data_IF_432233240277
#
_entry.id   IF_432233240277
#
_cell.length_a   1.000
_cell.length_b   1.000
_cell.length_c   1.000
_cell.angle_alpha   90.00
_cell.angle_beta   90.00
_cell.angle_gamma   90.00
#
_symmetry.space_group_name_H-M   'P 1'
#
loop_
_entity.id
_entity.type
_entity.pdbx_description
1 polymer ?
#
# COMPACT_ATOMS: atom_id res chain seq x y z
N UNK A 1 -22.30 -39.07 -32.32
CA UNK A 1 -21.37 -38.05 -31.98
C UNK A 1 -19.74 -38.85 -32.48
N UNK A 2 -19.45 -37.46 -33.36
CA UNK A 2 -17.78 -37.66 -33.54
C UNK A 2 -17.14 -37.41 -32.04
N UNK A 3 -15.87 -38.69 -31.96
CA UNK A 3 -15.19 -38.24 -31.11
C UNK A 3 -14.26 -37.34 -31.05
N UNK A 4 -13.96 -36.61 -32.43
CA UNK A 4 -13.18 -35.16 -32.31
C UNK A 4 -14.30 -34.07 -31.51
N UNK A 5 -15.52 -34.00 -31.71
CA UNK A 5 -16.34 -33.23 -30.75
C UNK A 5 -16.20 -32.89 -29.88
N UNK A 6 -16.26 -34.07 -29.25
CA UNK A 6 -16.10 -34.70 -27.69
C UNK A 6 -14.93 -34.21 -27.11
N UNK A 7 -13.78 -34.28 -27.56
CA UNK A 7 -12.23 -33.71 -27.21
C UNK A 7 -12.28 -32.06 -27.34
N UNK A 8 -12.90 -31.71 -28.47
CA UNK A 8 -13.40 -30.10 -28.56
C UNK A 8 -13.86 -29.59 -27.31
N UNK A 9 -14.93 -30.02 -27.20
CA UNK A 9 -15.86 -29.90 -25.81
C UNK A 9 -15.32 -29.98 -24.50
N UNK A 10 -14.52 -30.69 -24.24
CA UNK A 10 -13.85 -30.72 -23.15
C UNK A 10 -12.31 -29.77 -22.95
N UNK A 11 -11.79 -30.09 -24.19
CA UNK A 11 -10.95 -28.68 -24.17
C UNK A 11 -11.49 -27.30 -24.01
N UNK A 12 -12.58 -27.15 -24.46
CA UNK A 12 -12.96 -25.58 -24.47
C UNK A 12 -13.63 -25.89 -23.04
N UNK A 13 -14.35 -26.75 -22.25
CA UNK A 13 -14.52 -26.58 -20.91
C UNK A 13 -13.34 -26.38 -19.84
N UNK A 14 -12.26 -27.15 -19.92
CA UNK A 14 -11.26 -26.77 -19.41
C UNK A 14 -10.48 -25.84 -19.69
N UNK A 15 -10.33 -24.77 -20.81
CA UNK A 15 -10.02 -23.59 -21.22
C UNK A 15 -11.15 -22.84 -20.22
N UNK A 16 -12.28 -22.94 -20.17
CA UNK A 16 -13.45 -21.95 -19.32
C UNK A 16 -13.37 -22.11 -18.17
N UNK A 17 -13.06 -23.41 -17.54
CA UNK A 17 -12.72 -23.83 -16.02
C UNK A 17 -11.65 -22.68 -15.28
N UNK A 18 -10.03 -23.14 -16.21
CA UNK A 18 -9.13 -22.44 -16.28
C UNK A 18 -9.61 -20.64 -16.52
N UNK A 19 -10.07 -20.20 -17.21
CA UNK A 19 -10.34 -18.57 -17.03
C UNK A 19 -11.29 -18.27 -16.21
N UNK A 20 -12.33 -18.66 -16.07
CA UNK A 20 -13.06 -18.79 -14.81
C UNK A 20 -12.36 -18.36 -12.96
N UNK A 21 -11.42 -19.24 -13.15
CA UNK A 21 -10.51 -19.80 -11.44
C UNK A 21 -9.50 -18.15 -11.89
N UNK A 22 -9.23 -18.36 -13.12
CA UNK A 22 -8.09 -16.81 -13.01
C UNK A 22 -8.66 -15.29 -12.77
N UNK A 23 -9.87 -15.14 -13.06
CA UNK A 23 -10.94 -14.24 -13.03
C UNK A 23 -11.15 -14.12 -11.74
N UNK A 24 -11.75 -15.46 -11.11
CA UNK A 24 -12.50 -15.49 -9.24
C UNK A 24 -10.90 -15.43 -8.62
N UNK A 25 -10.03 -15.61 -9.10
CA UNK A 25 -8.45 -15.28 -7.99
C UNK A 25 -8.13 -13.90 -8.13
N UNK A 26 -8.60 -13.36 -9.13
CA UNK A 26 -8.29 -12.14 -9.52
C UNK A 26 -9.31 -11.09 -8.71
N UNK A 27 -10.51 -11.13 -9.04
CA UNK A 27 -11.59 -10.89 -8.33
C UNK A 27 -11.16 -10.76 -6.47
N UNK A 28 -10.66 -11.73 -6.16
CA UNK A 28 -10.56 -12.29 -4.71
C UNK A 28 -9.55 -11.09 -4.30
N UNK A 29 -8.16 -11.13 -5.15
CA UNK A 29 -7.30 -9.88 -4.60
C UNK A 29 -8.02 -8.91 -4.67
N UNK A 30 -8.54 -7.85 -5.71
CA UNK A 30 -9.49 -7.28 -5.62
C UNK A 30 -9.60 -6.26 -4.40
N UNK A 31 -10.76 -7.47 -3.77
CA UNK A 31 -11.39 -7.54 -2.23
C UNK A 31 -10.21 -7.49 -1.10
N UNK A 32 -9.27 -8.17 -1.43
CA UNK A 32 -8.34 -8.20 -0.47
C UNK A 32 -7.12 -7.25 0.03
N UNK A 33 -7.43 -5.98 -0.34
CA UNK A 33 -6.67 -4.52 0.09
C UNK A 33 -6.80 -4.57 1.25
N UNK A 34 -5.34 -4.28 1.88
CA UNK A 34 -6.11 -3.72 3.56
C UNK A 34 -6.73 -2.32 3.35
N UNK A 35 -7.96 -2.15 4.58
CA UNK A 35 -7.97 -0.79 5.08
C UNK A 35 -7.23 -0.25 5.47
N UNK A 36 -7.43 1.66 5.55
CA UNK A 36 -6.34 1.66 6.95
C UNK A 36 -6.54 1.56 8.07
N UNK A 37 -7.42 1.13 8.22
CA UNK A 37 -8.13 0.88 9.72
C UNK A 37 -7.74 -0.48 10.31
N UNK A 38 -7.32 -1.55 9.30
CA UNK A 38 -6.96 -2.58 9.35
C UNK A 38 -5.73 -2.71 10.35
N UNK A 39 -5.78 -3.44 11.50
CA UNK A 39 -4.71 -3.23 12.36
C UNK A 39 -3.31 -4.48 12.24
N UNK A 40 -3.70 -5.58 10.97
CA UNK A 40 -2.83 -6.07 10.90
C UNK A 40 -1.62 -5.32 10.18
N UNK A 41 -2.21 -4.31 8.63
CA UNK A 41 -1.69 -3.66 7.71
C UNK A 41 -1.14 -2.19 8.33
N UNK A 42 -1.63 -1.90 9.19
CA UNK A 42 -1.00 -0.59 9.89
C UNK A 42 0.40 -1.46 11.51
N UNK A 43 0.12 -2.73 11.95
CA UNK A 43 1.59 -3.17 12.32
C UNK A 43 2.21 -3.08 11.43
N UNK A 44 1.79 -3.66 10.74
CA UNK A 44 2.90 -4.37 9.61
C UNK A 44 3.68 -2.48 9.02
N UNK A 45 3.22 -2.27 8.92
CA UNK A 45 3.58 -0.87 7.89
C UNK A 45 4.68 -0.19 9.19
N UNK A 46 4.02 0.07 10.34
CA UNK A 46 4.96 0.41 11.50
C UNK A 46 6.03 -0.21 11.92
N UNK A 47 6.38 -1.79 11.70
CA UNK A 47 6.96 -2.66 12.48
C UNK A 47 8.27 -2.76 11.50
N UNK A 48 7.89 -2.58 10.18
CA UNK A 48 8.94 -2.85 9.01
C UNK A 48 9.69 -1.48 8.78
N UNK A 49 9.19 -0.26 9.10
CA UNK A 49 9.42 1.08 9.42
C UNK A 49 10.41 1.04 10.61
N UNK A 50 9.96 0.58 11.42
CA UNK A 50 11.09 0.85 12.65
C UNK A 50 11.53 -0.25 12.89
N UNK A 51 11.61 -1.85 11.56
CA UNK A 51 12.71 -2.86 11.25
C UNK A 51 14.16 -1.72 10.88
N UNK A 52 13.44 -1.05 9.76
CA UNK A 52 14.71 -0.40 8.96
C UNK A 52 15.40 0.50 9.77
N UNK A 53 14.65 1.39 10.97
CA UNK A 53 14.90 2.44 11.41
C UNK A 53 15.76 2.12 12.42
N UNK A 54 15.97 1.17 13.09
CA UNK A 54 16.80 0.36 13.95
C UNK A 54 17.93 -0.56 13.36
N UNK A 55 18.07 -0.42 11.77
CA UNK A 55 18.74 -1.70 11.38
C UNK A 55 20.05 -0.50 10.51
N UNK A 56 19.96 0.49 10.73
CA UNK A 56 21.04 1.37 9.48
C UNK A 56 22.31 1.51 9.99
N UNK A 57 23.35 1.70 8.70
CA UNK A 57 24.19 1.61 8.66
C UNK A 57 24.79 3.02 7.81
N UNK A 58 25.74 4.14 8.56
CA UNK A 58 26.45 3.52 9.86
C UNK A 58 25.31 3.90 11.09
N UNK A 59 25.08 3.48 11.95
CA UNK A 59 24.46 3.66 13.50
C UNK A 59 23.53 4.62 13.55
N UNK A 60 22.04 5.17 14.24
CA UNK A 60 22.17 6.31 14.12
C UNK A 60 21.55 6.45 15.99
N UNK A 61 22.57 7.84 16.24
CA UNK A 61 22.08 8.49 17.35
C UNK A 61 20.83 9.13 17.96
N UNK A 62 20.38 9.78 17.52
CA UNK A 62 19.16 10.56 17.16
C UNK A 62 17.53 9.78 16.63
N UNK A 63 17.49 8.60 15.98
CA UNK A 63 16.66 7.70 15.23
C UNK A 63 15.05 7.52 15.85
N UNK A 64 14.18 8.00 15.77
CA UNK A 64 13.06 8.10 16.56
C UNK A 64 11.82 6.91 16.07
N UNK A 65 11.51 6.37 17.02
CA UNK A 65 10.03 5.65 16.68
C UNK A 65 9.51 5.92 15.81
N UNK A 66 8.77 5.57 14.66
CA UNK A 66 7.88 5.65 13.81
C UNK A 66 6.65 5.25 14.88
N UNK A 67 5.16 5.87 14.85
CA UNK A 67 4.01 5.16 15.37
C UNK A 67 2.75 5.83 14.45
N UNK A 68 1.39 5.01 14.26
CA UNK A 68 0.88 5.43 13.42
C UNK A 68 -0.02 6.66 13.17
N UNK A 69 -0.18 7.46 12.57
CA UNK A 69 -1.31 8.23 12.81
C UNK A 69 -2.34 8.57 11.62
N UNK A 70 -3.39 8.45 12.07
CA UNK A 70 -4.90 8.04 11.16
C UNK A 70 -4.97 9.34 10.76
N UNK A 71 -4.43 10.19 10.55
CA UNK A 71 -4.63 11.41 9.80
C UNK A 71 -4.29 11.59 8.78
N UNK A 72 -2.76 11.14 8.85
CA UNK A 72 -2.24 11.06 8.04
C UNK A 72 -1.99 9.82 6.95
N UNK A 73 -3.01 8.75 7.32
CA UNK A 73 -3.11 7.67 6.76
C UNK A 73 -4.48 7.88 5.84
N UNK A 74 -5.38 8.52 6.38
CA UNK A 74 -6.47 9.32 5.35
C UNK A 74 -5.80 10.38 4.27
N UNK A 75 -4.91 11.23 4.73
CA UNK A 75 -4.27 11.90 3.33
C UNK A 75 -3.50 11.06 2.54
N UNK A 76 -2.91 9.86 2.78
CA UNK A 76 -2.49 9.06 2.09
C UNK A 76 -3.45 7.85 0.78
N UNK A 77 -4.89 8.02 1.69
CA UNK A 77 -5.81 7.45 1.33
C UNK A 77 -6.30 8.18 0.16
N UNK A 78 -6.72 9.27 0.42
CA UNK A 78 -7.08 10.69 -0.51
C UNK A 78 -6.41 10.82 -1.93
N UNK A 79 -5.22 10.65 -1.65
CA UNK A 79 -3.84 10.63 -2.69
C UNK A 79 -3.84 9.52 -3.65
N UNK A 80 -3.92 8.57 -2.72
CA UNK A 80 -3.68 6.61 -3.38
C UNK A 80 -4.96 6.51 -4.53
N UNK A 81 -6.60 7.02 -4.00
CA UNK A 81 -7.59 7.20 -4.68
C UNK A 81 -7.31 8.22 -6.05
N UNK A 82 -6.47 8.66 -5.92
CA UNK A 82 -6.41 9.80 -7.43
C UNK A 82 -5.49 8.54 -8.67
N UNK A 83 -5.06 7.49 -8.63
CA UNK A 83 -4.51 6.51 -9.06
C UNK A 83 -3.40 7.34 -9.87
N UNK A 84 -2.51 8.28 -9.06
CA UNK A 84 -1.26 8.56 -10.08
C UNK A 84 0.09 8.20 -9.12
N UNK A 85 0.86 8.81 -10.32
CA UNK A 85 2.31 8.11 -10.19
C UNK A 85 2.99 10.01 -10.07
N UNK A 86 2.83 10.56 -9.29
CA UNK A 86 2.75 12.12 -8.31
C UNK A 86 2.93 12.69 -7.39
N UNK A 87 3.52 13.34 -6.72
CA UNK A 87 3.41 13.90 -5.56
C UNK A 87 2.37 14.40 -4.58
N UNK A 88 1.62 14.29 -3.91
CA UNK A 88 0.72 15.12 -3.40
C UNK A 88 1.62 16.55 -3.36
N UNK A 89 0.27 17.40 -4.17
CA UNK A 89 0.92 19.51 -4.56
C UNK A 89 0.89 19.94 -3.23
N UNK A 90 0.09 19.61 -2.10
CA UNK A 90 0.18 20.27 -0.88
C UNK A 90 0.64 19.69 0.26
N UNK A 91 1.91 18.55 0.20
CA UNK A 91 2.85 18.43 1.21
C UNK A 91 3.92 19.79 1.88
N UNK A 92 3.66 20.57 1.03
CA UNK A 92 4.75 21.40 1.95
C UNK A 92 3.65 22.87 2.37
N UNK A 93 2.66 22.76 2.12
CA UNK A 93 1.36 23.90 2.70
C UNK A 93 1.61 23.58 4.23
N UNK A 94 1.79 24.43 4.73
CA UNK A 94 1.42 24.51 6.63
C UNK A 94 0.11 24.20 6.81
N UNK A 95 -0.01 22.87 7.90
CA UNK A 95 -0.93 22.43 8.20
C UNK A 95 -2.14 22.25 7.04
N UNK A 96 -2.31 22.35 5.96
CA UNK A 96 -2.96 21.49 5.09
C UNK A 96 -3.41 20.39 5.03
N UNK A 97 -2.40 19.55 4.82
CA UNK A 97 -2.60 17.93 4.91
C UNK A 97 -2.81 17.30 6.81
N UNK A 98 -2.01 18.03 7.53
CA UNK A 98 -2.55 17.66 8.94
C UNK A 98 -2.22 18.85 9.81
N UNK A 99 -2.96 18.52 10.70
CA UNK A 99 -3.51 19.81 11.90
C UNK A 99 -1.59 20.00 13.07
N UNK A 100 -1.17 18.92 12.94
CA UNK A 100 0.15 19.43 13.82
C UNK A 100 1.46 19.35 12.87
N UNK A 101 1.45 19.38 11.72
CA UNK A 101 2.83 19.02 10.73
C UNK A 101 2.67 20.18 9.98
N UNK A 102 3.83 21.16 10.06
CA UNK A 102 3.82 22.31 9.07
C UNK A 102 4.47 21.90 7.62
N UNK A 103 4.67 20.68 7.08
CA UNK A 103 5.35 20.02 6.46
C UNK A 103 4.81 18.38 6.47
N UNK A 104 4.50 17.52 5.39
CA UNK A 104 4.31 15.94 5.34
C UNK A 104 5.50 15.52 4.39
N UNK A 105 6.24 14.63 4.98
CA UNK A 105 6.78 13.79 3.67
C UNK A 105 6.49 12.55 2.67
N UNK A 106 6.04 12.20 1.72
CA UNK A 106 5.30 11.17 0.85
C UNK A 106 6.76 10.26 0.67
N UNK A 107 5.98 8.67 0.20
CA UNK A 107 6.81 7.71 -0.12
C UNK A 107 5.50 7.18 -1.37
N UNK A 108 5.82 6.97 -2.38
CA UNK A 108 4.92 6.31 -3.28
C UNK A 108 5.82 4.62 -3.63
N UNK A 109 4.69 4.05 -3.94
CA UNK A 109 5.17 2.52 -4.69
C UNK A 109 3.78 2.68 -5.44
N UNK A 110 4.48 1.84 -6.78
CA UNK A 110 3.47 1.68 -8.23
C UNK A 110 3.83 0.20 -8.28
N UNK A 111 3.25 -0.87 -8.42
CA UNK A 111 3.02 -2.00 -8.93
C UNK A 111 2.25 -2.91 -9.33
N UNK A 112 2.26 -3.85 -9.83
CA UNK A 112 0.90 -4.78 -10.46
C UNK A 112 0.53 -5.31 -8.54
N UNK A 113 -1.04 -5.30 -8.84
CA UNK A 113 -1.49 -5.81 -8.01
C UNK A 113 -1.11 -7.22 -7.37
N UNK A 114 -0.92 -8.13 -8.09
CA UNK A 114 0.17 -9.30 -7.50
C UNK A 114 1.15 -9.25 -7.22
N UNK A 115 1.89 -8.14 -6.76
CA UNK A 115 3.24 -7.84 -6.43
C UNK A 115 3.53 -6.88 -5.22
N UNK A 116 1.86 -6.37 -5.07
CA UNK A 116 1.91 -5.51 -3.83
C UNK A 116 2.02 -6.48 -2.15
N UNK A 117 2.85 -6.29 -1.59
CA UNK A 117 2.68 -6.36 -0.18
C UNK A 117 3.02 -4.88 0.75
N UNK A 118 2.70 -4.71 1.70
CA UNK A 118 3.67 -3.69 2.55
C UNK A 118 4.93 -3.91 2.71
N UNK A 119 5.45 -5.06 2.67
CA UNK A 119 7.16 -5.85 3.06
C UNK A 119 7.68 -5.35 1.72
N UNK A 120 7.22 -5.86 0.52
CA UNK A 120 8.05 -5.67 -0.34
C UNK A 120 7.79 -3.79 -1.17
N UNK A 121 6.85 -3.71 -0.72
CA UNK A 121 6.72 -1.67 -0.77
C UNK A 121 7.44 -1.24 -0.28
N UNK A 122 7.52 -1.29 1.17
CA UNK A 122 8.93 -0.99 2.11
C UNK A 122 9.95 -1.10 2.17
N UNK A 123 10.43 -1.80 1.93
CA UNK A 123 11.80 -2.55 1.80
C UNK A 123 12.27 -2.71 -0.26
N UNK A 124 11.57 -2.12 -1.13
CA UNK A 124 11.89 -1.56 -2.25
C UNK A 124 12.10 -0.04 -2.19
N UNK A 125 11.64 0.92 -1.29
CA UNK A 125 12.01 2.07 -0.91
C UNK A 125 13.33 1.79 -0.20
N UNK A 126 13.75 1.27 1.08
CA UNK A 126 14.95 1.04 1.99
C UNK A 126 15.57 0.69 1.25
N UNK A 127 15.49 0.21 0.00
CA UNK A 127 16.59 -0.81 -0.86
C UNK A 127 17.71 0.01 -2.06
N UNK A 128 16.73 1.83 -2.04
CA UNK A 128 17.30 2.48 -2.56
C UNK A 128 18.88 2.88 -2.18
N UNK A 129 19.14 2.32 -0.14
CA UNK A 129 20.38 2.37 0.45
C UNK A 129 21.26 2.35 -0.28
N UNK A 130 21.60 1.47 -1.39
CA UNK A 130 22.84 0.75 -2.02
C UNK A 130 23.30 2.07 -3.02
N UNK A 131 22.30 2.54 -3.23
CA UNK A 131 22.72 3.77 -3.90
C UNK A 131 23.04 5.09 -3.42
N UNK A 132 22.77 4.75 -2.11
CA UNK A 132 23.33 6.22 -1.01
C UNK A 132 24.62 6.23 -0.48
N UNK A 133 25.30 7.17 -0.38
CA UNK A 133 26.61 7.23 0.31
C UNK A 133 26.23 8.73 1.30
N UNK A 134 26.30 7.58 2.64
CA UNK A 134 26.14 8.41 4.00
C UNK A 134 27.15 10.04 3.90
N UNK A 135 28.26 9.62 4.29
CA UNK A 135 29.06 10.59 4.86
C UNK A 135 29.39 11.39 3.38
N UNK A 136 28.92 11.28 2.43
CA UNK A 136 29.21 12.55 0.99
C UNK A 136 27.73 12.63 0.62
N UNK A 137 26.48 12.29 1.39
CA UNK A 137 25.26 12.52 1.05
C UNK A 137 25.04 12.90 -0.59
N UNK A 138 25.43 11.74 -1.15
CA UNK A 138 25.47 11.87 -2.64
C UNK A 138 23.98 10.59 -2.84
N UNK A 139 23.97 10.84 -3.69
CA UNK A 139 22.85 9.57 -4.65
C UNK A 139 23.11 9.32 -6.02
N UNK A 140 23.68 7.85 -6.05
CA UNK A 140 23.67 7.79 -8.01
C UNK A 140 22.45 7.07 -8.06
N UNK A 141 21.41 7.47 -7.92
CA UNK A 141 20.06 6.77 -8.54
C UNK A 141 18.88 7.53 -8.04
N UNK A 142 18.05 6.85 -7.45
CA UNK A 142 16.66 7.36 -5.97
C UNK A 142 17.64 6.76 -4.91
N UNK A 143 17.29 8.08 -4.25
CA UNK A 143 17.76 7.70 -2.88
C UNK A 143 16.30 8.34 -1.89
N UNK A 144 15.63 9.13 -2.02
CA UNK A 144 14.69 9.93 -1.45
C UNK A 144 13.76 9.14 -1.10
N UNK A 145 13.36 7.56 -1.34
CA UNK A 145 12.30 6.80 -0.14
C UNK A 145 13.25 6.34 1.07
N UNK A 146 14.19 5.74 0.51
CA UNK A 146 15.13 5.75 1.60
C UNK A 146 15.72 6.60 2.56
N UNK A 147 16.02 7.73 2.46
CA UNK A 147 15.61 8.40 3.48
C UNK A 147 14.96 9.42 4.18
N UNK A 148 13.73 9.25 3.64
CA UNK A 148 12.51 9.54 4.00
C UNK A 148 11.58 7.94 4.95
N UNK A 149 12.23 7.01 5.07
CA UNK A 149 11.96 5.76 5.99
C UNK A 149 13.21 5.84 6.82
N UNK A 150 14.08 6.62 6.62
CA UNK A 150 15.34 6.43 7.83
C UNK A 150 15.54 7.80 8.36
N UNK A 151 14.56 8.86 8.16
CA UNK A 151 14.60 9.90 8.68
C UNK A 151 14.42 10.51 9.99
N UNK A 152 15.27 10.78 10.82
CA UNK A 152 15.17 10.30 12.41
C UNK A 152 14.25 11.05 12.93
N UNK A 153 13.62 12.88 12.45
CA UNK A 153 13.27 13.45 13.05
C UNK A 153 11.33 13.03 12.61
N UNK A 154 11.31 12.18 12.26
CA UNK A 154 10.01 12.10 11.37
C UNK A 154 9.17 10.59 12.40
N UNK A 155 8.22 10.99 13.07
CA UNK A 155 7.97 9.85 13.78
C UNK A 155 6.46 9.65 14.01
N UNK A 156 5.45 10.16 13.18
CA UNK A 156 4.08 9.15 12.86
C UNK A 156 4.86 9.17 11.01
N UNK A 157 3.78 8.12 10.82
CA UNK A 157 3.58 7.61 9.68
C UNK A 157 2.35 7.12 9.32
N UNK A 158 1.08 7.33 8.43
CA UNK A 158 0.03 6.72 7.62
C UNK A 158 -0.28 6.70 6.48
N UNK A 159 -0.22 5.10 5.88
CA UNK A 159 0.02 4.66 4.88
C UNK A 159 -1.55 4.49 4.23
N UNK A 160 -1.78 3.90 2.61
CA UNK A 160 -3.07 3.16 2.18
C UNK A 160 -2.53 2.77 0.96
N UNK A 161 -3.51 1.84 0.51
CA UNK A 161 -3.23 1.17 -0.48
C UNK A 161 -4.67 1.18 -1.72
N UNK A 162 -4.53 1.49 -2.64
CA UNK A 162 -5.68 1.55 -3.63
C UNK A 162 -5.30 0.87 -5.19
N UNK A 163 -6.40 -0.31 -5.48
CA UNK A 163 -6.07 -0.77 -6.78
C UNK A 163 -6.72 0.64 -7.83
N UNK A 164 -5.98 0.42 -8.69
CA UNK A 164 -5.88 1.18 -9.56
C UNK A 164 -6.11 0.33 -11.50
N UNK A 165 -7.60 0.24 -11.81
CA UNK A 165 -7.61 -0.27 -13.56
C UNK A 165 -6.66 0.64 -14.27
N UNK A 166 -5.73 1.73 -13.97
CA UNK A 166 -4.95 2.34 -14.91
C UNK A 166 -4.15 3.56 -13.72
N UNK A 167 -3.15 3.16 -13.75
CA UNK A 167 -2.38 4.21 -13.00
C UNK A 167 -1.39 5.68 -14.04
N UNK A 168 -2.14 6.72 -13.54
CA UNK A 168 -1.32 7.60 -14.52
C UNK A 168 -0.54 7.90 -14.46
N UNK A 169 0.35 8.47 -15.70
CA UNK A 169 1.44 8.61 -15.51
C UNK A 169 2.36 7.20 -15.75
N UNK A 170 1.65 5.94 -15.74
CA UNK A 170 3.03 4.65 -15.86
C UNK A 170 1.97 3.98 -16.80
N UNK A 171 2.41 3.01 -17.74
CA UNK A 171 2.13 2.33 -18.40
C UNK A 171 1.32 0.72 -17.64
N UNK A 172 1.58 0.71 -15.91
CA UNK A 172 0.65 -0.10 -15.13
C UNK A 172 -0.84 -0.29 -15.31
N UNK A 173 -0.90 -1.44 -15.88
CA UNK A 173 -2.73 -1.59 -15.81
C UNK A 173 -2.60 -2.23 -14.59
N UNK A 174 -4.03 -2.28 -13.73
CA UNK A 174 -4.66 -3.28 -12.42
C UNK A 174 -3.79 -3.35 -11.61
N UNK A 175 -2.91 -2.17 -11.48
CA UNK A 175 -1.92 -1.73 -10.02
C UNK A 175 -2.76 -1.41 -8.94
N UNK A 176 -1.69 -1.59 -7.87
CA UNK A 176 -1.75 -1.31 -6.58
C UNK A 176 -0.63 0.17 -6.58
N UNK A 177 -1.59 1.56 -6.05
CA UNK A 177 -1.12 2.40 -5.86
C UNK A 177 -0.76 2.39 -4.21
N UNK A 178 0.33 2.43 -3.71
CA UNK A 178 0.61 2.59 -1.97
C UNK A 178 1.58 3.56 -1.46
N UNK A 179 0.59 4.68 -0.91
CA UNK A 179 1.60 6.01 -0.31
C UNK A 179 1.40 5.73 0.98
N UNK A 180 2.68 5.96 1.44
CA UNK A 180 2.53 6.49 3.30
C UNK A 180 3.25 8.13 3.02
N UNK A 181 2.64 8.37 3.77
CA UNK A 181 2.54 9.73 4.65
C UNK A 181 3.27 9.62 5.52
N UNK A 182 4.78 10.82 6.16
CA UNK A 182 5.25 11.39 6.83
C UNK A 182 4.99 12.31 8.08
N UNK A 183 5.13 12.89 9.46
CA UNK A 183 5.02 13.65 9.94
C UNK A 183 6.27 13.64 11.19
N UNK A 184 6.91 15.08 10.83
CA UNK A 184 7.44 15.49 10.20
C UNK A 184 7.76 15.05 9.13
N UNK A 185 7.74 15.80 7.86
CA UNK A 185 8.53 15.74 6.61
C UNK A 185 9.79 15.62 6.80
N UNK A 186 10.11 14.53 5.97
CA UNK A 186 12.10 14.36 6.08
C UNK A 186 12.88 15.02 4.73
N UNK A 187 13.64 14.42 4.19
CA UNK A 187 14.63 15.03 2.81
C UNK A 187 14.71 16.71 2.94
N UNK A 188 14.87 17.19 3.98
CA UNK A 188 15.45 18.90 3.67
C UNK A 188 16.56 18.61 2.76
N UNK A 189 16.84 19.74 1.79
CA UNK A 189 18.18 19.52 1.32
C UNK A 189 19.72 19.77 1.90
N UNK A 190 20.32 19.13 1.57
CA UNK A 190 22.03 18.69 1.80
C UNK A 190 21.93 18.17 3.41
N UNK A 191 20.78 18.12 3.84
CA UNK A 191 21.01 17.44 5.06
C UNK A 191 21.11 15.67 5.21
N UNK A 192 21.63 15.03 5.91
CA UNK A 192 21.68 13.73 6.70
C UNK A 192 20.21 13.45 7.11
N UNK A 193 19.92 12.05 7.03
CA UNK A 193 18.83 11.37 7.21
C UNK A 193 18.66 11.11 8.39
N UNK A 194 19.69 11.16 9.48
CA UNK A 194 19.76 10.71 10.55
C UNK A 194 21.59 11.50 11.29
N UNK A 195 21.74 11.48 12.36
CA UNK A 195 22.92 11.61 13.13
C UNK A 195 23.89 10.14 13.37
N UNK A 196 24.59 10.40 13.01
CA UNK A 196 25.94 9.08 12.91
C UNK A 196 26.25 9.17 14.62
N UNK A 197 26.03 8.06 15.21
CA UNK A 197 26.93 7.72 16.73
C UNK A 197 26.14 6.43 17.08
N UNK A 198 26.46 6.45 18.62
CA UNK A 198 25.75 4.90 19.21
C UNK A 198 24.55 5.12 19.07
N UNK A 199 23.37 4.11 19.46
CA UNK A 199 22.46 3.96 19.12
C UNK A 199 21.71 4.21 20.59
N UNK A 200 20.54 5.67 20.36
CA UNK A 200 20.10 6.32 21.37
C UNK A 200 21.02 7.26 22.08
N UNK A 201 22.56 7.58 21.54
CA UNK A 201 22.74 8.51 22.41
C UNK A 201 22.41 9.68 22.14
N UNK A 202 21.65 10.38 21.10
CA UNK A 202 21.22 11.64 20.90
C UNK A 202 19.42 11.72 21.33
N UNK A 203 19.26 11.04 21.93
CA UNK A 203 17.73 10.89 22.42
C UNK A 203 17.26 11.86 23.20
N UNK A 204 17.72 12.69 23.70
CA UNK A 204 17.68 13.50 25.21
C UNK A 204 16.78 12.56 26.33
N UNK A 205 15.46 13.18 26.05
CA UNK A 205 14.56 12.50 27.24
C UNK A 205 14.22 11.32 27.28
N UNK A 206 14.08 10.72 25.65
CA UNK A 206 13.52 9.72 25.12
C UNK A 206 14.15 8.62 25.49
N UNK A 207 13.04 7.22 26.06
CA UNK A 207 14.03 6.10 26.62
C UNK A 207 14.42 5.03 25.36
N UNK A 208 15.45 4.65 25.17
CA UNK A 208 15.91 3.93 24.18
C UNK A 208 15.23 2.18 24.03
N UNK A 209 14.33 2.28 22.68
CA UNK A 209 13.78 0.56 22.62
C UNK A 209 14.32 0.53 21.35
N UNK A 210 14.54 -0.93 21.07
CA UNK A 210 15.37 -1.74 20.30
C UNK A 210 15.94 -0.79 19.05
N UNK A 211 16.89 -0.09 19.53
CA UNK A 211 17.86 1.86 19.40
C UNK A 211 17.23 2.69 18.36
N UNK A 212 15.74 2.64 19.20
CA UNK A 212 15.02 3.93 18.86
C UNK A 212 15.30 4.36 20.00
N UNK A 213 14.55 6.19 19.33
CA UNK A 213 13.91 6.91 20.71
C UNK A 213 12.99 6.91 20.75
N UNK A 214 12.60 6.14 21.94
CA UNK A 214 10.47 5.95 21.47
C UNK A 214 10.15 7.20 23.28
N UNK A 215 9.04 7.73 22.67
CA UNK A 215 8.59 8.62 23.84
C UNK A 215 7.17 8.10 23.83
N UNK A 216 6.56 7.66 24.75
CA UNK A 216 5.11 7.27 25.36
C UNK A 216 4.05 8.35 25.30
N UNK A 217 4.39 9.92 24.97
CA UNK A 217 3.79 11.03 25.04
C UNK A 217 3.40 11.36 23.67
N UNK A 218 4.67 10.98 22.69
CA UNK A 218 4.72 11.16 20.90
C UNK A 218 4.23 10.41 20.72
N UNK A 219 4.26 8.35 21.15
CA UNK A 219 4.15 7.51 20.60
C UNK A 219 3.36 7.43 20.34
N UNK A 220 2.01 7.24 21.52
CA UNK A 220 0.87 7.16 21.59
C UNK A 220 -0.27 7.19 20.88
N UNK A 221 -0.59 5.96 20.59
CA UNK A 221 -1.92 5.76 19.52
C UNK A 221 -2.85 7.43 19.67
N UNK A 222 -3.01 7.89 18.12
CA UNK A 222 -4.31 8.71 17.81
C UNK A 222 -5.20 8.10 17.95
N UNK A 223 -6.43 8.58 18.35
CA UNK A 223 -7.15 7.72 18.67
C UNK A 223 -8.17 6.80 17.09
N UNK A 224 -8.36 5.68 16.88
CA UNK A 224 -8.81 5.12 15.84
C UNK A 224 -10.07 6.13 15.47
N UNK A 225 -10.09 6.82 14.69
CA UNK A 225 -11.63 7.05 14.33
C UNK A 225 -12.17 5.89 13.56
N UNK A 226 -13.39 5.13 14.35
CA UNK A 226 -13.94 4.26 13.90
C UNK A 226 -14.68 5.20 12.51
N UNK A 227 -14.44 3.79 11.09
CA UNK A 227 -15.13 4.33 9.77
C UNK A 227 -16.69 4.40 10.22
N UNK A 228 -17.74 4.86 8.96
CA UNK A 228 -19.34 4.61 8.75
C UNK A 228 -19.33 3.65 8.69
N UNK A 229 -19.90 2.87 9.68
CA UNK A 229 -20.49 1.39 9.25
C UNK A 229 -21.27 0.90 8.23
N UNK A 230 -22.14 2.22 7.99
CA UNK A 230 -22.92 2.01 7.08
C UNK A 230 -22.71 1.75 5.28
N UNK A 231 -21.29 2.86 5.21
CA UNK A 231 -20.61 2.93 3.77
C UNK A 231 -20.22 1.24 3.08
N UNK A 232 -19.46 1.17 4.43
CA UNK A 232 -18.73 -0.85 4.29
C UNK A 232 -19.90 -1.66 4.05
N UNK A 233 -21.11 -1.80 4.81
CA UNK A 233 -22.23 -2.36 4.56
C UNK A 233 -22.97 -2.04 3.03
N UNK A 234 -23.14 -1.17 2.60
CA UNK A 234 -23.65 -1.03 1.43
C UNK A 234 -22.71 -1.53 0.17
N UNK A 235 -21.41 -1.39 0.23
CA UNK A 235 -20.55 -1.81 -0.57
C UNK A 235 -20.54 -2.91 -0.42
N UNK A 236 -20.43 -3.69 0.77
CA UNK A 236 -20.01 -5.32 0.40
C UNK A 236 -21.51 -6.14 0.44
N UNK A 237 -23.12 -5.43 0.02
CA UNK A 237 -23.67 -6.12 0.07
C UNK A 237 -24.04 -5.84 -1.84
N UNK A 238 -23.87 -4.63 -1.94
CA UNK A 238 -23.55 -4.22 -3.71
C UNK A 238 -22.39 -5.67 -4.29
N UNK A 239 -21.65 -5.47 -3.79
CA UNK A 239 -20.60 -6.70 -4.09
C UNK A 239 -21.16 -8.18 -4.09
N UNK A 240 -22.15 -8.40 -2.87
CA UNK A 240 -22.54 -10.01 -2.85
C UNK A 240 -23.85 -10.16 -3.85
N UNK A 241 -24.41 -8.90 -4.10
CA UNK A 241 -25.55 -9.09 -5.41
C UNK A 241 -24.84 -9.19 -6.74
N UNK A 242 -23.73 -8.77 -6.86
CA UNK A 242 -22.80 -9.52 -8.33
C UNK A 242 -22.33 -10.54 -8.56
N UNK A 243 -21.70 -11.13 -6.83
CA UNK A 243 -21.87 -12.92 -7.44
C UNK A 243 -22.49 -13.82 -7.48
N UNK A 244 -23.47 -13.11 -7.14
CA UNK A 244 -25.04 -14.39 -6.95
C UNK A 244 -25.38 -14.09 -8.47
N UNK A 245 -25.81 -12.72 -8.88
CA UNK A 245 -26.74 -12.54 -9.86
C UNK A 245 -25.89 -12.79 -12.09
N UNK A 246 -23.98 -12.73 -11.64
CA UNK A 246 -23.40 -13.15 -12.72
C UNK A 246 -23.76 -14.79 -12.81
N UNK A 247 -23.50 -15.44 -12.21
CA UNK A 247 -23.41 -16.78 -12.13
C UNK A 247 -25.14 -17.41 -12.61
N UNK A 248 -25.85 -16.77 -12.64
CA UNK A 248 -27.31 -16.95 -12.52
C UNK A 248 -27.65 -16.82 -13.93
N UNK A 249 -27.29 -15.81 -14.53
CA UNK A 249 -27.16 -15.40 -16.03
C UNK A 249 -26.02 -15.85 -16.99
N UNK A 250 -25.11 -16.76 -16.79
CA UNK A 250 -24.33 -17.54 -17.36
C UNK A 250 -25.29 -18.77 -17.48
N UNK A 251 -25.62 -19.08 -16.11
CA UNK A 251 -26.61 -21.21 -16.39
C UNK A 251 -27.93 -20.45 -17.32
N UNK A 252 -28.49 -19.65 -16.63
CA UNK A 252 -29.35 -19.10 -17.77
C UNK A 252 -29.25 -18.93 -19.34
N UNK A 253 -28.29 -18.56 -19.91
CA UNK A 253 -27.78 -18.40 -21.29
C UNK A 253 -27.15 -19.62 -21.62
N UNK A 254 -26.77 -20.78 -21.22
CA UNK A 254 -26.25 -22.00 -21.26
C UNK A 254 -27.75 -22.78 -21.72
N UNK A 255 -28.38 -22.65 -20.52
CA UNK A 255 -30.01 -23.34 -20.49
C UNK A 255 -30.39 -22.81 -21.91
N UNK A 256 -30.52 -21.61 -22.18
CA UNK A 256 -31.36 -21.35 -23.19
C UNK A 256 -30.54 -21.82 -24.77
N UNK A 257 -29.65 -21.90 -24.78
CA UNK A 257 -28.47 -22.53 -25.94
C UNK A 257 -29.19 -23.87 -25.81
N UNK A 258 -28.87 -24.42 -25.36
CA UNK A 258 -29.36 -25.86 -25.13
C UNK A 258 -30.90 -26.33 -25.45
N UNK A 259 -31.63 -25.59 -24.93
CA UNK A 259 -33.15 -25.26 -25.53
C UNK A 259 -33.12 -25.19 -26.83
N UNK A 260 -32.71 -24.10 -27.17
CA UNK A 260 -32.24 -23.76 -29.05
C UNK A 260 -31.85 -25.04 -29.77
N UNK A 261 -30.96 -25.69 -29.21
CA UNK A 261 -30.50 -26.57 -29.82
C UNK A 261 -31.03 -27.85 -29.83
N UNK A 262 -31.99 -28.03 -29.06
CA UNK A 262 -32.99 -29.09 -28.80
C UNK A 262 -34.35 -29.14 -29.81
N UNK A 263 -34.85 -27.31 -29.56
CA UNK A 263 -35.69 -26.79 -30.67
C UNK A 263 -35.90 -26.87 -32.29
N UNK A 264 -33.80 -26.62 -32.64
CA UNK A 264 -33.81 -26.59 -33.74
C UNK A 264 -32.67 -27.49 -34.25
N UNK A 265 -32.90 -28.75 -34.18
CA UNK A 265 -32.16 -30.10 -34.68
C UNK A 265 -31.62 -29.99 -36.05
N UNK A 266 -30.40 -29.24 -36.30
CA UNK A 266 -30.01 -29.79 -37.75
C UNK A 266 -29.98 -30.99 -38.24
#
# INVERSE_FOLDING_TARGET
>A
MDTRVWKIMDSCLKIMIFSLLSICNWAYKMDSLPTIDNEAFIKECVDIHNKFRSQVTPKASNMRRVSWDADLAKVAKEWAQKCKFEHNPDLNIPQKLHPSFSAVGENLWIGSIGAFSENEAIKSWNDEVKNYDFQNKKCTGVCGHYTQVVWADTYKIGCAVQFCPKIEQSFITNGAVFVCDYGPAGNYYNMQPYKEGEPCSACKEDICVDQLCTNPKRDGEAASSKPNDEQQAKDKQKLSFLFILVPLLVILTIILIIVAKCYHPR
#
